data_IF_934365916465
#
_entry.id   IF_934365916465
#
_cell.length_a   1.000
_cell.length_b   1.000
_cell.length_c   1.000
_cell.angle_alpha   90.00
_cell.angle_beta   90.00
_cell.angle_gamma   90.00
#
_symmetry.space_group_name_H-M   'P 1'
#
loop_
_entity.id
_entity.type
_entity.pdbx_description
1 polymer ?
#
# COMPACT_ATOMS: atom_id res chain seq x y z
N UNK A 1 1.39 15.96 5.71
CA UNK A 1 1.04 14.94 5.42
C UNK A 1 2.02 13.22 5.63
N UNK A 2 1.89 12.77 6.68
CA UNK A 2 2.53 11.86 7.39
C UNK A 2 2.76 10.32 5.86
N UNK A 3 1.70 10.34 4.71
CA UNK A 3 1.87 9.64 4.08
C UNK A 3 3.30 10.28 2.89
N UNK A 4 3.66 11.03 2.72
CA UNK A 4 4.47 11.47 1.70
C UNK A 4 6.07 10.96 2.24
N UNK A 5 6.60 11.00 3.24
CA UNK A 5 7.38 11.07 4.43
C UNK A 5 7.28 8.89 4.45
N UNK A 6 6.19 8.34 4.00
CA UNK A 6 6.07 6.66 4.69
C UNK A 6 7.05 6.27 3.21
N UNK A 7 6.53 7.07 1.82
CA UNK A 7 7.27 6.48 0.76
C UNK A 7 8.65 6.54 0.38
N UNK A 8 9.37 7.86 0.81
CA UNK A 8 10.35 7.93 1.19
C UNK A 8 11.44 7.46 1.64
N UNK A 9 11.05 6.47 2.92
CA UNK A 9 11.67 5.79 3.88
C UNK A 9 11.06 4.31 2.74
N UNK A 10 10.07 3.74 2.45
CA UNK A 10 10.37 2.66 1.80
C UNK A 10 11.63 2.59 0.47
N UNK A 11 11.59 3.66 -0.16
CA UNK A 11 12.73 4.19 -1.50
C UNK A 11 13.82 3.91 -0.64
N UNK A 12 14.16 4.49 0.48
CA UNK A 12 15.61 4.52 1.10
C UNK A 12 15.85 2.54 2.28
N UNK A 13 14.36 2.13 2.30
CA UNK A 13 14.98 0.87 3.43
C UNK A 13 15.04 -0.09 2.23
N UNK A 14 14.57 0.19 1.28
CA UNK A 14 14.36 -1.25 0.23
C UNK A 14 13.48 -2.25 0.31
N UNK A 15 12.70 -3.24 -0.03
CA UNK A 15 11.74 -3.83 -0.71
C UNK A 15 11.43 -4.85 0.61
N UNK A 16 12.39 -5.45 1.21
CA UNK A 16 12.47 -6.25 2.16
C UNK A 16 11.42 -5.95 3.60
N UNK A 17 12.38 -4.63 4.10
CA UNK A 17 11.63 -4.16 4.94
C UNK A 17 10.52 -3.13 4.77
N UNK A 18 10.55 -2.88 3.76
CA UNK A 18 9.41 -2.10 3.43
C UNK A 18 8.26 -3.43 3.92
N UNK A 19 8.25 -4.73 3.32
CA UNK A 19 7.19 -5.53 3.52
C UNK A 19 7.39 -6.39 4.72
N UNK A 20 8.18 -6.26 5.85
CA UNK A 20 8.09 -6.76 6.68
C UNK A 20 7.12 -5.56 7.65
N UNK A 21 7.66 -4.21 7.67
CA UNK A 21 7.14 -3.48 8.89
C UNK A 21 6.30 -2.15 8.34
N UNK A 22 6.65 -1.84 7.00
CA UNK A 22 5.52 -1.04 6.63
C UNK A 22 4.19 -1.04 6.11
N UNK A 23 4.39 -2.47 5.46
CA UNK A 23 2.84 -3.26 4.73
C UNK A 23 2.09 -3.64 5.88
N UNK A 24 2.25 -3.94 7.09
CA UNK A 24 1.30 -4.19 7.97
C UNK A 24 0.56 -2.73 8.87
N UNK A 25 1.42 -1.90 8.37
CA UNK A 25 1.44 -0.24 8.81
C UNK A 25 0.61 0.48 7.96
N UNK A 26 0.62 -0.25 6.49
CA UNK A 26 -0.14 0.71 5.28
C UNK A 26 -1.37 0.07 5.24
N UNK A 27 -1.76 -1.56 5.69
CA UNK A 27 -2.80 -2.36 5.67
C UNK A 27 -3.76 -1.56 7.17
N UNK A 28 -2.96 -1.29 7.91
CA UNK A 28 -4.14 -0.47 9.17
C UNK A 28 -4.48 1.06 8.82
N UNK A 29 -3.85 1.47 7.97
CA UNK A 29 -3.93 2.77 7.56
C UNK A 29 -5.58 2.13 6.54
N UNK A 30 -4.92 2.01 5.71
CA UNK A 30 -6.54 1.39 5.15
C UNK A 30 -7.71 0.91 5.72
N UNK A 31 -7.87 0.28 6.60
CA UNK A 31 -8.90 0.67 7.99
C UNK A 31 -9.00 1.67 8.52
N UNK A 32 -8.57 2.67 8.67
CA UNK A 32 -8.61 3.64 9.50
C UNK A 32 -10.19 4.00 9.30
N UNK A 33 -10.53 4.97 10.28
CA UNK A 33 -12.03 5.37 10.42
C UNK A 33 -12.18 6.61 9.97
N UNK A 34 -11.23 7.22 9.39
CA UNK A 34 -11.53 8.70 8.72
C UNK A 34 -11.36 8.40 7.43
N UNK A 35 -12.67 8.40 6.37
CA UNK A 35 -12.73 8.59 5.11
C UNK A 35 -11.56 8.92 3.86
N UNK A 36 -10.88 10.32 4.77
CA UNK A 36 -10.00 10.80 3.79
C UNK A 36 -8.93 9.69 3.96
N UNK A 37 -8.48 9.42 5.51
CA UNK A 37 -6.96 8.83 5.18
C UNK A 37 -7.00 7.38 4.54
N UNK A 38 -8.99 7.17 4.38
CA UNK A 38 -8.76 5.43 3.27
C UNK A 38 -8.41 5.97 1.75
N UNK A 39 -8.97 6.80 1.76
CA UNK A 39 -8.90 7.55 0.06
C UNK A 39 -8.05 7.94 0.12
N UNK A 40 -6.84 8.65 1.07
CA UNK A 40 -5.39 9.09 0.57
C UNK A 40 -4.27 8.04 0.60
N UNK A 41 -4.56 6.89 1.21
CA UNK A 41 -3.66 5.71 1.56
C UNK A 41 -3.72 4.84 -0.02
N UNK A 42 -5.17 4.49 -0.08
CA UNK A 42 -5.85 4.10 -1.18
C UNK A 42 -5.52 4.59 -3.11
N UNK A 43 -4.94 6.15 -2.84
CA UNK A 43 -4.32 6.72 -4.21
C UNK A 43 -3.31 6.64 -4.08
N UNK A 44 -2.45 6.17 -3.24
CA UNK A 44 -1.12 5.94 -3.52
C UNK A 44 -0.59 4.95 -3.26
N UNK A 45 -1.33 3.81 -3.30
CA UNK A 45 -1.13 1.93 -3.02
C UNK A 45 -0.40 1.90 -4.46
N UNK A 46 -0.40 2.21 -5.32
CA UNK A 46 0.14 1.73 -6.82
C UNK A 46 1.64 2.39 -6.79
N UNK A 47 1.99 3.43 -6.06
CA UNK A 47 3.06 3.22 -5.75
C UNK A 47 3.68 2.79 -4.78
N UNK A 48 3.66 2.70 -3.55
CA UNK A 48 4.10 1.65 -2.37
C UNK A 48 3.82 0.28 -2.90
N UNK A 49 2.85 -0.60 -3.90
CA UNK A 49 3.06 -1.45 -4.49
C UNK A 49 4.56 -1.74 -5.64
N UNK A 50 4.47 -0.64 -6.52
CA UNK A 50 5.89 -0.27 -6.97
C UNK A 50 7.23 -0.74 -6.35
N UNK A 51 7.38 -0.53 -4.98
CA UNK A 51 8.42 -0.25 -4.12
C UNK A 51 8.63 -1.09 -3.53
N UNK A 52 7.72 -2.48 -3.14
CA UNK A 52 7.78 -3.55 -3.02
C UNK A 52 7.87 -4.55 -3.74
N UNK A 53 7.47 -3.96 -5.27
CA UNK A 53 7.99 -5.18 -6.19
C UNK A 53 7.76 -4.50 -7.31
N UNK A 54 8.69 -4.09 -8.38
CA UNK A 54 8.43 -3.59 -9.83
C UNK A 54 7.12 -4.07 -10.47
N UNK A 55 7.17 -5.95 -10.92
CA UNK A 55 6.28 -6.54 -11.39
C UNK A 55 4.69 -6.09 -10.77
N UNK A 56 4.62 -5.59 -9.74
CA UNK A 56 3.43 -5.43 -8.92
C UNK A 56 3.04 -4.15 -9.14
N UNK A 57 2.66 -3.98 -10.47
CA UNK A 57 2.30 -2.73 -11.48
C UNK A 57 0.72 -2.90 -11.17
N UNK A 58 -0.10 -3.22 -10.10
CA UNK A 58 -1.13 -3.06 -9.99
C UNK A 58 -1.47 -1.59 -10.86
N UNK A 59 -2.79 -1.47 -11.62
CA UNK A 59 -3.45 -0.65 -11.98
C UNK A 59 -4.62 -0.30 -10.72
N UNK A 60 -4.32 0.74 -10.49
CA UNK A 60 -5.92 1.05 -9.72
C UNK A 60 -6.75 0.50 -9.70
N UNK A 61 -7.60 0.13 -9.34
CA UNK A 61 -8.86 -0.84 -9.20
C UNK A 61 -10.14 0.04 -10.24
N UNK A 62 -10.73 -0.32 -10.94
CA UNK A 62 -12.07 0.32 -11.48
C UNK A 62 -12.71 0.45 -10.69
N UNK A 63 -13.16 1.88 -9.86
CA UNK A 63 -13.68 2.28 -8.84
C UNK A 63 -13.56 2.75 -7.57
N UNK A 64 -13.83 3.07 -7.10
CA UNK A 64 -13.38 3.38 -5.14
C UNK A 64 -13.26 2.64 -4.25
N UNK A 65 -13.19 1.09 -5.42
CA UNK A 65 -13.68 0.03 -4.33
C UNK A 65 -12.23 -0.26 -3.29
N UNK A 66 -12.01 -0.05 -2.33
CA UNK A 66 -11.36 -0.14 -1.03
C UNK A 66 -10.82 -1.61 -0.66
N UNK A 67 -11.80 -1.93 -0.83
CA UNK A 67 -12.10 -4.21 -0.52
C UNK A 67 -11.65 -5.02 -1.56
N UNK A 68 -11.90 -4.17 -2.82
CA UNK A 68 -11.00 -5.24 -3.56
C UNK A 68 -9.19 -4.73 -3.61
N UNK A 69 -9.04 -3.76 -3.47
CA UNK A 69 -7.58 -3.30 -3.44
C UNK A 69 -6.92 -4.45 -1.87
N UNK A 70 -7.60 -4.36 -0.56
CA UNK A 70 -7.60 -4.91 0.28
C UNK A 70 -7.20 -6.53 0.07
N UNK A 71 -7.99 -6.67 -0.44
CA UNK A 71 -8.23 -8.39 -0.70
C UNK A 71 -6.46 -8.55 -1.78
N UNK A 72 -6.21 -8.08 -2.74
CA UNK A 72 -5.15 -7.74 -3.64
C UNK A 72 -3.84 -8.07 -2.91
N UNK A 73 -3.88 -6.93 -2.21
CA UNK A 73 -2.83 -6.81 -1.38
C UNK A 73 -2.30 -7.77 -0.16
N UNK A 74 -3.67 -8.68 0.16
CA UNK A 74 -3.40 -9.62 1.26
C UNK A 74 -2.71 -11.05 0.20
N UNK A 75 -3.80 -10.96 -0.96
CA UNK A 75 -3.19 -12.18 -2.01
C UNK A 75 -1.57 -12.15 -2.29
N UNK A 76 -1.01 -11.44 -2.70
CA UNK A 76 0.63 -11.31 -2.81
C UNK A 76 1.15 -11.11 -1.76
N UNK A 77 0.77 -10.73 -0.21
CA UNK A 77 1.61 -10.82 0.79
C UNK A 77 1.40 -12.18 0.82
N UNK A 78 0.77 -12.89 0.80
CA UNK A 78 0.50 -14.60 1.16
C UNK A 78 1.53 -15.62 -0.07
N UNK A 79 1.44 -14.83 -1.33
CA UNK A 79 1.97 -15.72 -2.45
C UNK A 79 3.84 -15.59 -2.06
N UNK A 80 4.42 -14.45 -1.29
CA UNK A 80 5.86 -14.04 -0.99
C UNK A 80 6.25 -14.94 0.12
#
# INVERSE_FOLDING_TARGET
MVANQLYELCEAVGPEPTRSDLVPTYVRLLHDNEAEVRIAVAGKVTKFCWILNPKLAIPPPPGNDIQAFIDLLNDELAAA
#
